data_IF_164177063067
#
_entry.id   IF_164177063067
#
_cell.length_a   1.000
_cell.length_b   1.000
_cell.length_c   1.000
_cell.angle_alpha   90.00
_cell.angle_beta   90.00
_cell.angle_gamma   90.00
#
_symmetry.space_group_name_H-M   'P 1'
#
loop_
_entity.id
_entity.type
_entity.pdbx_description
1 polymer ?
#
# COMPACT_ATOMS: atom_id res chain seq x y z
N UNK A 1 21.95 -25.41 -2.02
CA UNK A 1 22.74 -24.21 -1.46
C UNK A 1 23.41 -24.46 -0.40
N UNK A 2 24.88 -24.25 0.14
CA UNK A 2 24.92 -24.33 1.77
C UNK A 2 24.35 -23.25 2.74
N UNK A 3 23.89 -23.69 3.52
CA UNK A 3 23.47 -22.89 4.36
C UNK A 3 24.62 -22.20 5.46
N UNK A 4 24.33 -20.77 5.24
CA UNK A 4 25.11 -19.72 5.93
C UNK A 4 25.37 -19.91 7.39
N UNK A 5 26.55 -20.00 7.86
CA UNK A 5 26.59 -20.49 9.40
C UNK A 5 25.76 -19.59 10.23
N UNK A 6 25.55 -20.48 11.26
CA UNK A 6 25.26 -19.67 12.74
C UNK A 6 25.66 -18.23 13.10
N UNK A 7 27.21 -18.52 13.12
CA UNK A 7 27.70 -17.50 13.40
C UNK A 7 28.01 -16.18 12.20
N UNK A 8 27.58 -16.68 10.62
CA UNK A 8 27.73 -15.52 9.81
C UNK A 8 26.41 -14.71 10.16
N UNK A 9 25.14 -15.75 10.09
CA UNK A 9 24.25 -14.92 10.03
C UNK A 9 23.69 -14.33 11.32
N UNK A 10 24.53 -13.94 12.39
CA UNK A 10 24.80 -12.93 14.04
C UNK A 10 25.32 -12.10 13.01
N UNK A 11 26.39 -12.16 12.90
CA UNK A 11 27.31 -11.03 12.10
C UNK A 11 26.60 -10.03 11.18
N UNK A 12 25.29 -10.79 10.18
CA UNK A 12 24.99 -10.11 9.19
C UNK A 12 23.82 -9.36 10.44
N UNK A 13 23.44 -10.02 10.87
CA UNK A 13 22.16 -9.15 11.76
C UNK A 13 22.60 -8.26 12.56
N UNK A 14 24.07 -8.41 13.32
CA UNK A 14 24.41 -7.03 13.70
C UNK A 14 24.60 -6.23 12.79
N UNK A 15 25.76 -5.88 11.95
CA UNK A 15 25.72 -5.00 10.96
C UNK A 15 24.52 -4.54 9.94
N UNK A 16 23.51 -5.12 10.26
CA UNK A 16 22.08 -4.65 9.84
C UNK A 16 21.38 -3.73 10.87
N UNK A 17 21.36 -4.06 11.66
CA UNK A 17 21.20 -3.33 13.14
C UNK A 17 22.13 -2.21 13.37
N UNK A 18 23.18 -2.09 13.11
CA UNK A 18 24.08 -1.03 13.26
C UNK A 18 23.89 -0.08 12.49
N UNK A 19 23.67 -0.43 10.94
CA UNK A 19 23.29 0.81 9.77
C UNK A 19 21.80 1.47 10.50
N UNK A 20 21.12 0.37 10.79
CA UNK A 20 19.94 1.09 10.73
C UNK A 20 19.71 2.02 11.95
N UNK A 21 20.55 1.54 13.30
CA UNK A 21 20.18 2.78 14.03
C UNK A 21 21.23 4.10 13.79
N UNK A 22 22.18 3.74 12.87
CA UNK A 22 22.82 5.04 12.48
C UNK A 22 21.96 6.06 11.87
N UNK A 23 21.53 5.56 10.97
CA UNK A 23 20.47 6.06 10.25
C UNK A 23 18.80 6.78 11.33
N UNK A 24 18.55 6.20 12.05
CA UNK A 24 17.83 6.44 12.99
C UNK A 24 17.94 7.73 13.60
N UNK A 25 18.77 7.51 14.19
CA UNK A 25 19.97 8.50 15.05
C UNK A 25 19.77 9.53 14.18
N UNK A 26 19.99 9.75 13.35
CA UNK A 26 19.81 10.94 12.46
C UNK A 26 18.60 11.69 12.13
N UNK A 27 17.23 11.04 12.74
CA UNK A 27 16.00 11.60 12.01
C UNK A 27 15.80 10.85 11.05
N UNK A 28 16.02 9.57 10.33
CA UNK A 28 15.28 9.19 9.35
C UNK A 28 14.18 8.37 9.40
N UNK A 29 14.43 8.08 10.47
CA UNK A 29 12.55 7.62 10.88
C UNK A 29 11.48 8.11 10.88
N UNK A 30 11.68 9.73 11.46
CA UNK A 30 10.77 10.54 11.83
C UNK A 30 10.40 11.12 10.63
N UNK A 31 11.57 11.77 9.85
CA UNK A 31 11.39 11.89 8.11
C UNK A 31 10.67 10.42 7.32
N UNK A 32 10.70 9.92 7.45
CA UNK A 32 9.64 8.54 6.51
C UNK A 32 8.37 9.03 6.64
N UNK A 33 7.78 9.25 8.35
CA UNK A 33 6.55 9.45 8.38
C UNK A 33 6.44 11.17 8.03
N UNK A 34 7.05 11.92 8.32
CA UNK A 34 6.41 13.22 7.39
C UNK A 34 6.44 12.89 6.52
N UNK A 35 7.19 12.47 5.29
CA UNK A 35 6.90 12.61 3.89
C UNK A 35 5.91 12.09 3.65
N UNK A 36 5.19 10.61 4.22
CA UNK A 36 4.21 9.97 4.12
C UNK A 36 2.82 10.60 4.65
N UNK A 37 3.06 11.47 5.86
CA UNK A 37 2.06 12.55 6.22
C UNK A 37 1.72 13.80 5.24
N UNK A 38 2.89 13.96 4.11
CA UNK A 38 2.35 15.30 3.73
C UNK A 38 2.24 14.62 2.38
N UNK A 39 1.47 13.62 2.08
CA UNK A 39 1.03 12.68 0.57
C UNK A 39 -0.34 13.26 0.41
N UNK A 40 -1.16 13.59 1.36
CA UNK A 40 -2.55 13.73 1.77
C UNK A 40 -2.69 14.96 1.14
N UNK A 41 -1.97 16.04 1.76
CA UNK A 41 -1.93 17.29 1.76
C UNK A 41 -2.12 18.03 0.27
N UNK A 42 -0.80 17.02 -0.29
CA UNK A 42 -0.49 17.69 -2.11
C UNK A 42 -2.26 17.22 -2.81
N UNK A 43 -2.84 15.79 -2.58
CA UNK A 43 -4.42 16.13 -3.25
C UNK A 43 -5.19 16.82 -3.06
N UNK A 44 -5.06 17.69 -1.55
CA UNK A 44 -6.17 18.66 -1.66
C UNK A 44 -5.88 20.33 -2.07
N UNK A 45 -4.56 20.35 -1.91
CA UNK A 45 -3.95 21.95 -2.71
C UNK A 45 -4.32 21.12 -4.72
N UNK A 46 -4.15 20.50 -5.09
CA UNK A 46 -4.44 20.32 -6.46
C UNK A 46 -6.01 20.41 -6.89
N UNK A 47 -7.21 19.94 -5.96
CA UNK A 47 -8.50 20.01 -5.82
C UNK A 47 -9.25 21.09 -5.57
N UNK A 48 -8.54 22.09 -5.49
CA UNK A 48 -9.14 23.63 -4.67
C UNK A 48 -8.99 24.83 -5.14
N UNK A 49 -8.12 24.96 -6.71
CA UNK A 49 -8.16 25.74 -7.88
C UNK A 49 -8.66 26.20 -8.56
N UNK A 50 -10.29 26.16 -7.96
CA UNK A 50 -10.97 26.33 -9.49
C UNK A 50 -12.95 26.38 -8.84
N UNK A 51 -13.03 27.13 -7.93
CA UNK A 51 -14.78 27.65 -8.34
C UNK A 51 -14.86 28.93 -7.22
N UNK A 52 -14.29 29.68 -7.69
CA UNK A 52 -15.09 31.49 -7.29
C UNK A 52 -15.53 31.72 -8.79
N UNK A 53 -16.59 31.69 -9.18
CA UNK A 53 -17.28 32.77 -10.11
C UNK A 53 -18.33 31.93 -11.47
N UNK A 54 -19.55 32.57 -11.00
CA UNK A 54 -20.19 32.41 -11.94
C UNK A 54 -21.39 31.48 -11.94
N UNK A 55 -22.66 31.95 -11.33
CA UNK A 55 -24.01 30.91 -11.83
C UNK A 55 -24.60 31.25 -13.57
N UNK A 56 -25.12 30.70 -14.25
CA UNK A 56 -25.95 30.24 -14.89
C UNK A 56 -26.56 28.96 -15.36
N UNK A 57 -27.41 28.33 -15.45
CA UNK A 57 -28.41 27.28 -15.63
C UNK A 57 -28.02 26.60 -17.08
N UNK A 58 -28.60 25.20 -16.71
CA UNK A 58 -28.94 24.44 -18.38
C UNK A 58 -28.38 22.70 -18.34
N UNK A 59 -29.65 22.20 -18.18
CA UNK A 59 -29.68 20.88 -19.30
C UNK A 59 -28.59 20.04 -18.78
N UNK A 60 -29.26 18.35 -17.74
CA UNK A 60 -29.09 17.48 -18.30
C UNK A 60 -27.36 16.65 -19.30
N UNK A 61 -26.50 15.82 -18.44
CA UNK A 61 -26.25 14.36 -19.35
C UNK A 61 -25.01 13.42 -18.12
N UNK A 62 -25.68 12.24 -18.43
CA UNK A 62 -24.70 11.16 -18.18
C UNK A 62 -23.27 11.11 -17.26
N UNK A 63 -23.64 11.00 -15.97
CA UNK A 63 -22.39 10.50 -14.71
C UNK A 63 -21.36 9.18 -15.07
N UNK A 64 -20.40 9.80 -16.10
CA UNK A 64 -19.33 8.91 -16.06
C UNK A 64 -18.06 9.44 -15.08
N UNK A 65 -18.06 8.37 -13.87
CA UNK A 65 -17.24 8.83 -13.09
C UNK A 65 -15.65 8.22 -13.62
N UNK A 66 -14.84 8.77 -14.42
CA UNK A 66 -13.63 8.75 -14.36
C UNK A 66 -12.56 9.84 -14.01
N UNK A 67 -11.82 9.23 -12.67
CA UNK A 67 -11.47 10.93 -12.68
C UNK A 67 -10.49 10.55 -11.57
N UNK A 68 -9.94 9.23 -10.92
CA UNK A 68 -9.22 9.29 -10.02
C UNK A 68 -7.69 8.64 -10.20
N UNK A 69 -7.51 8.14 -11.63
CA UNK A 69 -6.14 7.38 -11.90
C UNK A 69 -5.00 8.79 -11.91
N UNK A 70 -5.55 9.88 -12.55
CA UNK A 70 -4.02 10.87 -13.11
C UNK A 70 -3.77 11.35 -11.56
N UNK A 71 -3.66 11.50 -10.65
CA UNK A 71 -3.33 12.22 -9.29
C UNK A 71 -2.15 11.32 -8.74
N UNK A 72 -2.10 10.29 -8.64
CA UNK A 72 -1.34 9.04 -7.90
C UNK A 72 0.09 9.16 -8.60
N UNK A 73 0.23 9.00 -10.03
CA UNK A 73 1.27 8.74 -11.13
C UNK A 73 2.30 9.95 -10.42
N UNK A 74 2.09 10.91 -10.29
CA UNK A 74 2.63 12.30 -10.44
C UNK A 74 3.99 12.19 -9.20
N UNK A 75 3.07 12.06 -7.76
CA UNK A 75 3.89 11.95 -6.68
C UNK A 75 4.61 10.57 -6.55
N UNK A 76 3.91 9.43 -7.04
CA UNK A 76 4.67 7.72 -6.85
C UNK A 76 6.17 7.48 -6.65
N UNK A 77 6.58 8.16 -7.67
CA UNK A 77 8.09 8.06 -7.46
C UNK A 77 8.71 8.19 -5.92
N UNK A 78 8.03 9.58 -5.71
CA UNK A 78 9.01 10.05 -4.67
C UNK A 78 8.40 9.37 -3.64
N UNK A 79 7.37 8.93 -2.99
CA UNK A 79 6.33 8.01 -1.82
C UNK A 79 6.74 6.44 -2.21
N UNK A 80 7.16 5.94 -3.03
CA UNK A 80 7.79 4.60 -3.53
C UNK A 80 9.49 4.50 -2.77
N UNK A 81 10.04 5.80 -2.96
CA UNK A 81 11.69 6.19 -2.60
C UNK A 81 11.35 6.25 -0.79
N UNK A 82 10.54 6.71 -0.68
CA UNK A 82 10.38 6.82 0.99
C UNK A 82 9.84 5.11 1.55
N UNK A 83 9.06 4.70 0.98
CA UNK A 83 8.45 3.37 1.82
C UNK A 83 9.84 2.41 1.01
N UNK A 84 10.06 2.68 0.52
CA UNK A 84 12.08 1.81 0.24
C UNK A 84 13.08 1.95 1.38
N UNK A 85 13.00 3.32 1.77
CA UNK A 85 13.98 3.52 2.53
C UNK A 85 13.35 3.09 3.95
N UNK A 86 12.05 3.28 4.67
CA UNK A 86 11.43 2.49 5.43
C UNK A 86 11.50 1.00 5.58
N UNK A 87 11.22 0.35 4.69
CA UNK A 87 11.22 -1.05 4.84
C UNK A 87 12.68 -1.58 4.97
N UNK A 88 13.80 -0.61 4.45
CA UNK A 88 15.16 -1.24 4.87
C UNK A 88 15.78 -0.71 6.17
N UNK A 89 15.34 0.46 6.94
CA UNK A 89 15.57 0.68 8.56
C UNK A 89 14.60 0.14 8.89
N UNK A 90 13.63 -0.93 9.08
CA UNK A 90 12.76 -1.81 9.86
C UNK A 90 13.06 -3.56 9.40
N UNK A 91 13.56 -3.66 8.29
CA UNK A 91 14.07 -4.86 8.04
C UNK A 91 14.71 -5.72 9.38
N UNK A 92 14.24 -6.93 9.74
CA UNK A 92 14.10 -7.88 10.41
C UNK A 92 13.68 -7.52 12.06
N UNK A 93 12.79 -6.85 11.95
CA UNK A 93 11.70 -6.07 13.09
C UNK A 93 12.85 -5.18 13.97
N UNK A 94 13.34 -4.70 13.60
CA UNK A 94 14.05 -3.45 14.20
C UNK A 94 13.13 -2.79 15.56
N UNK A 95 13.00 -3.12 16.56
CA UNK A 95 12.42 -2.38 17.44
C UNK A 95 12.49 -1.08 18.01
N UNK A 96 13.85 -0.64 18.13
CA UNK A 96 14.08 0.72 18.33
C UNK A 96 14.04 1.43 17.08
N UNK A 97 14.08 1.07 15.93
CA UNK A 97 13.16 2.13 15.01
C UNK A 97 11.58 2.32 15.50
N UNK A 98 11.56 0.84 15.24
CA UNK A 98 9.64 0.66 15.44
C UNK A 98 9.21 2.06 17.00
N UNK A 99 10.01 1.48 17.43
CA UNK A 99 9.66 2.96 18.88
C UNK A 99 9.98 3.82 19.09
N UNK A 100 10.74 4.74 17.76
CA UNK A 100 10.60 5.76 17.60
C UNK A 100 9.77 6.42 16.78
N UNK A 101 9.28 5.48 15.80
CA UNK A 101 8.25 6.46 14.93
C UNK A 101 7.08 6.52 15.67
N UNK A 102 6.85 5.46 16.84
CA UNK A 102 5.67 5.32 17.05
C UNK A 102 5.25 6.43 18.09
N UNK A 103 6.52 6.97 19.17
CA UNK A 103 6.73 7.82 19.77
C UNK A 103 6.52 9.08 18.89
N UNK A 104 7.19 9.22 17.94
CA UNK A 104 7.06 10.34 17.19
C UNK A 104 5.31 10.73 17.12
N UNK A 105 4.99 9.64 16.22
CA UNK A 105 3.17 9.50 15.39
C UNK A 105 2.48 9.72 16.97
N UNK A 106 2.68 9.60 18.47
CA UNK A 106 1.72 9.77 19.39
C UNK A 106 2.17 11.27 19.84
N UNK A 107 3.31 11.79 20.10
CA UNK A 107 3.94 13.04 20.39
C UNK A 107 3.08 13.94 19.58
N UNK A 108 3.31 14.05 18.09
CA UNK A 108 2.92 14.47 17.20
C UNK A 108 1.34 14.64 17.23
N UNK A 109 0.93 13.98 18.02
CA UNK A 109 -0.91 13.58 16.87
C UNK A 109 -1.29 13.27 15.74
N UNK A 110 -0.34 12.85 14.82
CA UNK A 110 0.03 13.30 13.64
C UNK A 110 -1.40 12.54 12.86
N UNK A 111 -2.22 12.71 12.74
CA UNK A 111 -3.43 12.37 11.69
C UNK A 111 -3.21 12.99 10.32
N UNK A 112 -2.33 13.21 9.77
CA UNK A 112 -2.14 13.37 8.81
C UNK A 112 -1.47 12.04 7.94
N UNK A 113 -0.15 11.13 8.78
CA UNK A 113 0.01 10.12 8.85
C UNK A 113 -0.76 8.63 8.29
N UNK A 114 -1.75 9.08 8.64
CA UNK A 114 -2.99 7.81 8.94
C UNK A 114 -3.91 8.03 7.52
N UNK A 115 -4.48 9.54 7.54
CA UNK A 115 -5.39 9.46 6.29
C UNK A 115 -5.08 9.54 4.95
N UNK A 116 -3.46 10.17 5.23
CA UNK A 116 -2.51 9.80 4.16
C UNK A 116 -2.68 8.18 3.82
N UNK A 117 -2.28 7.46 4.69
CA UNK A 117 -2.32 6.08 4.30
C UNK A 117 -3.41 5.58 4.05
N UNK A 118 -4.95 5.88 4.56
CA UNK A 118 -6.33 5.38 3.88
C UNK A 118 -6.29 5.58 2.43
N UNK A 119 -5.90 6.84 2.12
CA UNK A 119 -6.08 7.12 0.91
C UNK A 119 -4.99 6.42 0.01
N UNK A 120 -3.91 6.33 -0.04
CA UNK A 120 -2.60 5.36 -0.43
C UNK A 120 -3.27 4.08 -1.17
N UNK A 121 -4.19 3.46 0.01
CA UNK A 121 -4.35 1.87 0.26
C UNK A 121 -5.36 2.14 -0.86
N UNK A 122 -6.72 3.11 -0.70
CA UNK A 122 -7.64 3.47 -1.49
C UNK A 122 -7.09 3.43 -2.74
N UNK A 123 -6.57 4.35 -2.91
CA UNK A 123 -6.00 4.79 -4.58
C UNK A 123 -5.43 3.23 -5.35
N UNK A 124 -4.84 1.94 -4.61
CA UNK A 124 -4.03 1.37 -4.85
C UNK A 124 -5.10 0.20 -6.06
N UNK A 125 -4.35 0.38 -7.24
CA UNK A 125 -4.63 -0.65 -8.60
C UNK A 125 -5.28 -2.26 -7.62
N UNK A 126 -5.95 -3.10 -8.76
CA UNK A 126 -6.45 -4.02 -8.27
C UNK A 126 -6.40 -4.47 -10.39
N UNK A 127 -6.76 -6.00 -10.38
CA UNK A 127 -6.94 -6.94 -11.71
C UNK A 127 -7.84 -6.02 -12.73
N UNK A 128 -7.92 -5.24 -13.54
CA UNK A 128 -9.01 -4.61 -14.04
C UNK A 128 -9.41 -5.17 -15.69
N UNK A 129 -10.20 -6.32 -15.90
CA UNK A 129 -10.45 -7.31 -16.93
C UNK A 129 -10.73 -5.86 -18.09
N UNK A 130 -11.40 -4.85 -17.94
CA UNK A 130 -11.73 -4.28 -18.96
C UNK A 130 -10.36 -3.56 -19.41
N UNK A 131 -9.37 -3.02 -18.37
CA UNK A 131 -7.95 -2.52 -19.05
C UNK A 131 -6.99 -3.64 -19.42
N UNK A 132 -7.19 -4.98 -18.94
CA UNK A 132 -6.30 -6.31 -19.45
C UNK A 132 -6.46 -6.68 -21.22
N UNK A 133 -8.41 -6.64 -21.24
CA UNK A 133 -8.77 -6.69 -22.55
C UNK A 133 -8.31 -5.39 -23.66
N UNK A 134 -7.98 -4.36 -23.67
CA UNK A 134 -7.82 -3.18 -24.17
C UNK A 134 -6.19 -3.09 -24.60
N UNK A 135 -5.37 -3.41 -23.65
CA UNK A 135 -4.29 -3.74 -23.72
C UNK A 135 -3.76 -4.91 -24.67
N UNK A 136 -4.72 -6.09 -24.22
CA UNK A 136 -4.81 -7.13 -24.99
C UNK A 136 -4.62 -7.16 -26.77
N UNK A 137 -6.27 -6.13 -27.09
CA UNK A 137 -6.71 -5.45 -28.32
C UNK A 137 -5.09 -4.68 -29.56
N UNK A 138 -5.02 -3.89 -28.17
CA UNK A 138 -3.74 -2.78 -28.59
C UNK A 138 -2.45 -3.69 -29.06
N UNK A 139 -2.10 -4.12 -28.42
CA UNK A 139 -1.25 -5.38 -28.60
C UNK A 139 -1.04 -6.63 -29.72
N UNK A 140 -2.42 -6.97 -30.21
CA UNK A 140 -2.77 -7.60 -31.37
C UNK A 140 -2.57 -6.85 -32.61
N UNK A 141 -3.35 -5.44 -32.58
CA UNK A 141 -2.92 -4.38 -33.41
C UNK A 141 -1.74 -4.27 -33.93
N UNK A 142 -0.53 -4.80 -32.82
CA UNK A 142 0.61 -4.07 -33.46
C UNK A 142 1.20 -2.93 -33.16
N UNK A 143 0.01 -2.28 -32.52
CA UNK A 143 0.06 -0.63 -31.42
C UNK A 143 0.79 -0.72 -30.56
N UNK A 144 2.19 -1.03 -30.79
CA UNK A 144 3.10 -1.19 -29.39
C UNK A 144 2.87 0.23 -28.88
N UNK A 145 2.07 0.57 -27.96
CA UNK A 145 2.50 2.20 -27.69
C UNK A 145 3.72 2.52 -26.55
N UNK A 146 4.57 2.64 -27.09
CA UNK A 146 6.04 3.17 -26.66
C UNK A 146 5.69 4.47 -26.09
N UNK A 147 4.96 5.04 -24.98
CA UNK A 147 4.14 6.12 -24.92
C UNK A 147 4.08 6.05 -23.46
N UNK A 148 3.95 6.85 -22.82
CA UNK A 148 3.95 7.34 -21.32
C UNK A 148 2.29 7.01 -20.85
N UNK A 149 1.43 6.77 -21.65
CA UNK A 149 0.12 5.97 -21.84
C UNK A 149 -0.32 4.76 -21.85
N UNK A 150 0.52 4.37 -21.94
CA UNK A 150 0.14 2.53 -21.49
C UNK A 150 0.18 2.40 -20.36
N UNK A 151 -0.50 2.84 -19.36
CA UNK A 151 -1.33 2.30 -18.26
C UNK A 151 -1.38 0.69 -18.23
N UNK A 152 0.09 -0.01 -17.59
CA UNK A 152 -0.08 -1.57 -17.93
C UNK A 152 -1.09 -1.99 -16.88
N UNK A 153 -1.83 -2.63 -16.50
CA UNK A 153 -2.67 -3.15 -15.71
C UNK A 153 -1.92 -3.58 -14.64
N UNK A 154 -2.54 -3.28 -13.27
CA UNK A 154 -1.64 -3.03 -11.86
C UNK A 154 -0.11 -2.30 -12.04
N UNK A 155 -0.12 -1.66 -12.69
CA UNK A 155 1.10 -0.85 -13.20
C UNK A 155 1.82 -0.02 -11.54
N UNK A 156 1.16 -0.06 -10.68
CA UNK A 156 1.55 0.49 -9.33
C UNK A 156 1.52 -1.08 -8.95
N UNK A 157 1.75 -2.20 -9.28
CA UNK A 157 1.91 -3.46 -8.33
C UNK A 157 3.04 -3.31 -6.88
N UNK A 158 4.17 -2.88 -7.67
CA UNK A 158 5.28 -2.95 -6.68
C UNK A 158 5.21 -1.41 -5.78
N UNK A 159 4.79 -0.64 -5.86
CA UNK A 159 4.20 0.38 -4.96
C UNK A 159 3.33 -0.06 -4.26
N UNK A 160 1.97 -0.65 -4.36
CA UNK A 160 1.56 -1.42 -3.45
C UNK A 160 1.93 -2.51 -2.45
N UNK A 161 2.59 -3.66 -3.04
CA UNK A 161 3.70 -4.32 -2.40
C UNK A 161 4.39 -3.57 -1.19
N UNK A 162 5.05 -2.87 -1.51
CA UNK A 162 6.12 -1.86 -0.91
C UNK A 162 5.06 -1.37 0.54
N UNK A 163 3.49 -0.99 -0.29
CA UNK A 163 2.97 -0.05 1.04
C UNK A 163 2.50 -1.25 2.25
N UNK A 164 2.07 -2.35 1.49
CA UNK A 164 1.57 -3.43 3.00
C UNK A 164 2.80 -3.89 3.74
N UNK A 165 4.47 -4.13 2.99
CA UNK A 165 5.32 -4.14 3.45
C UNK A 165 5.58 -3.56 4.14
N UNK A 166 5.71 -2.28 4.31
CA UNK A 166 5.90 -1.27 5.48
C UNK A 166 4.92 -1.59 6.58
N UNK A 167 3.94 -1.63 6.44
CA UNK A 167 3.57 -1.79 7.73
C UNK A 167 3.10 -3.23 8.79
N UNK A 168 3.65 -4.03 7.60
CA UNK A 168 4.20 -6.05 8.07
C UNK A 168 5.44 -5.21 9.12
N UNK A 169 6.14 -4.55 8.76
CA UNK A 169 7.50 -4.63 9.24
C UNK A 169 7.17 -3.55 10.53
N UNK A 170 6.13 -2.89 10.58
CA UNK A 170 5.64 -1.80 11.91
C UNK A 170 5.06 -2.72 12.86
N UNK A 171 4.64 -4.10 12.39
CA UNK A 171 3.88 -4.79 13.78
C UNK A 171 4.81 -6.17 14.01
N UNK A 172 6.29 -6.49 13.14
CA UNK A 172 7.04 -7.28 12.65
C UNK A 172 7.89 -7.43 14.00
N UNK A 173 7.47 -8.87 15.11
CA UNK A 173 8.30 -8.84 16.17
C UNK A 173 7.01 -8.66 17.11
N UNK A 174 6.03 -8.79 17.00
CA UNK A 174 4.81 -8.71 18.24
C UNK A 174 4.41 -7.36 18.38
N UNK A 175 4.95 -6.51 17.99
CA UNK A 175 4.51 -4.87 18.12
C UNK A 175 3.34 -4.66 19.01
N UNK A 176 3.29 -5.06 19.95
CA UNK A 176 1.69 -4.93 20.14
C UNK A 176 1.10 -3.30 20.40
N UNK A 177 1.58 -2.46 20.90
CA UNK A 177 1.60 -1.20 20.80
C UNK A 177 1.78 -0.41 19.24
N UNK A 178 2.45 -0.87 18.75
CA UNK A 178 1.67 -0.57 16.95
C UNK A 178 0.77 -1.33 16.22
N UNK A 179 0.99 -2.20 16.47
CA UNK A 179 -0.47 -3.20 16.25
C UNK A 179 -1.58 -2.15 16.92
N UNK A 180 -2.16 -2.29 18.37
CA UNK A 180 -3.34 -0.84 18.76
C UNK A 180 -3.15 0.26 17.81
N UNK A 181 -1.96 0.56 17.71
CA UNK A 181 -1.94 1.65 17.38
C UNK A 181 -2.38 2.00 15.50
N UNK A 182 -2.05 0.88 14.85
CA UNK A 182 -2.83 0.81 13.34
C UNK A 182 -4.24 0.55 13.57
N UNK A 183 -4.87 0.54 14.69
CA UNK A 183 -6.39 -0.35 14.70
C UNK A 183 -7.01 1.41 15.28
N UNK A 184 -6.38 1.75 16.61
CA UNK A 184 -7.12 2.93 16.73
C UNK A 184 -6.09 3.69 17.65
N UNK A 185 -6.24 5.25 17.21
CA UNK A 185 -5.42 6.56 17.51
C UNK A 185 -5.70 7.11 18.73
N UNK A 186 -5.57 6.53 20.14
CA UNK A 186 -6.25 7.70 21.13
C UNK A 186 -5.27 8.29 20.94
N UNK A 187 -6.05 9.54 21.09
CA UNK A 187 -5.27 11.32 21.70
C UNK A 187 -5.42 12.23 20.14
N UNK A 188 -5.47 11.31 18.94
CA UNK A 188 -6.44 11.88 17.77
C UNK A 188 -7.28 12.30 17.72
N UNK A 189 -7.74 13.15 17.01
CA UNK A 189 -9.14 14.02 16.54
C UNK A 189 -9.85 12.79 15.26
N UNK A 190 -8.58 12.46 14.74
CA UNK A 190 -9.87 11.17 13.24
C UNK A 190 -8.65 9.86 13.88
N UNK A 191 -10.16 9.02 13.77
CA UNK A 191 -9.49 7.28 13.96
C UNK A 191 -9.27 6.89 12.46
N UNK A 192 -8.18 6.17 11.71
CA UNK A 192 -8.30 5.22 10.84
C UNK A 192 -7.98 4.30 11.59
N UNK A 193 -8.42 3.00 10.81
CA UNK A 193 -7.93 1.96 11.20
C UNK A 193 -8.10 1.25 10.08
N UNK A 194 -6.31 1.11 10.03
CA UNK A 194 -5.77 0.36 9.07
C UNK A 194 -5.60 -1.23 8.93
N UNK A 195 -5.84 -1.64 9.87
CA UNK A 195 -6.50 -2.73 10.08
C UNK A 195 -7.73 -3.34 8.49
N UNK A 196 -8.63 -2.94 9.24
CA UNK A 196 -9.88 -2.96 8.56
C UNK A 196 -9.57 -2.07 7.06
N UNK A 197 -9.07 -1.27 6.70
CA UNK A 197 -8.60 -0.67 4.92
C UNK A 197 -7.86 -1.95 4.62
N UNK A 198 -7.28 -2.63 5.29
CA UNK A 198 -6.15 -3.54 4.63
C UNK A 198 -7.51 -4.91 4.12
N UNK A 199 -7.98 -4.93 5.16
CA UNK A 199 -9.29 -5.99 4.77
C UNK A 199 -10.10 -5.58 3.17
N UNK A 200 -10.89 -4.24 3.34
CA UNK A 200 -11.36 -3.71 2.26
C UNK A 200 -10.73 -3.61 1.16
N UNK A 201 -8.77 -3.16 1.06
CA UNK A 201 -8.41 -3.64 -0.41
C UNK A 201 -8.45 -5.26 -0.64
N UNK A 202 -8.25 -5.84 0.16
CA UNK A 202 -8.05 -7.45 0.46
C UNK A 202 -9.34 -8.11 -0.64
N UNK A 203 -10.23 -7.76 -0.18
CA UNK A 203 -12.25 -7.91 -0.82
C UNK A 203 -12.28 -7.60 -2.10
N UNK A 204 -11.66 -6.36 -2.49
CA UNK A 204 -11.63 -5.90 -3.75
C UNK A 204 -10.81 -6.29 -4.68
N UNK A 205 -9.50 -6.77 -4.18
CA UNK A 205 -8.62 -7.78 -5.18
C UNK A 205 -9.30 -8.76 -5.33
N UNK A 206 -9.99 -10.13 -4.02
CA UNK A 206 -10.23 -11.19 -4.34
C UNK A 206 -12.01 -10.79 -5.73
N UNK A 207 -12.51 -10.01 -5.37
CA UNK A 207 -13.56 -10.04 -6.70
C UNK A 207 -12.56 -9.23 -7.89
N UNK A 208 -11.92 -8.56 -7.74
CA UNK A 208 -10.98 -8.41 -9.25
C UNK A 208 -10.29 -9.97 -9.76
N UNK A 209 -9.77 -10.82 -8.90
CA UNK A 209 -9.33 -12.56 -9.38
C UNK A 209 -10.40 -13.65 -9.75
N UNK A 210 -11.72 -12.74 -9.32
CA UNK A 210 -12.82 -13.86 -9.32
C UNK A 210 -12.98 -13.49 -10.48
N UNK A 211 -13.57 -12.06 -11.31
CA UNK A 211 -13.61 -11.44 -12.48
C UNK A 211 -12.77 -12.52 -13.43
N UNK A 212 -11.48 -12.28 -13.06
CA UNK A 212 -10.50 -12.60 -14.43
C UNK A 212 -10.66 -14.04 -14.26
N UNK A 213 -10.70 -15.14 -13.02
CA UNK A 213 -10.97 -16.62 -12.92
C UNK A 213 -12.34 -16.85 -14.28
N UNK A 214 -13.00 -16.23 -14.25
CA UNK A 214 -14.63 -16.51 -14.89
C UNK A 214 -14.11 -16.42 -16.52
N UNK A 215 -13.50 -15.00 -16.81
CA UNK A 215 -13.27 -14.42 -18.11
C UNK A 215 -12.15 -16.00 -18.72
N UNK A 216 -11.41 -16.74 -18.16
CA UNK A 216 -10.50 -17.66 -18.40
C UNK A 216 -11.40 -19.40 -18.23
N UNK A 217 -12.58 -18.92 -17.55
CA UNK A 217 -12.85 -20.38 -17.50
C UNK A 217 -13.11 -20.94 -18.48
N UNK A 218 -13.82 -20.58 -19.61
CA UNK A 218 -14.12 -21.19 -20.70
C UNK A 218 -13.20 -21.45 -22.11
N UNK A 219 -11.87 -20.95 -21.77
CA UNK A 219 -10.58 -21.31 -22.59
C UNK A 219 -9.95 -22.14 -22.12
N UNK A 220 -9.56 -22.72 -23.04
CA UNK A 220 -8.92 -24.19 -22.49
C UNK A 220 -7.20 -23.70 -22.33
N UNK A 221 -6.37 -22.66 -22.71
CA UNK A 221 -5.09 -22.03 -22.82
C UNK A 221 -5.58 -20.58 -22.05
N UNK A 222 -4.18 -20.28 -21.44
CA UNK A 222 -4.60 -19.08 -20.59
C UNK A 222 -2.90 -18.67 -21.19
N UNK A 223 -2.98 -17.33 -21.80
CA UNK A 223 -2.29 -16.51 -22.59
C UNK A 223 -0.96 -15.96 -21.90
N UNK A 224 -0.11 -15.72 -22.39
CA UNK A 224 1.40 -15.36 -21.44
C UNK A 224 0.78 -13.80 -20.40
N UNK A 225 0.14 -12.66 -21.57
CA UNK A 225 -0.20 -11.81 -20.83
C UNK A 225 -1.30 -11.98 -19.82
N UNK A 226 -1.94 -13.41 -19.69
CA UNK A 226 -2.80 -13.23 -18.55
C UNK A 226 -2.24 -14.02 -17.34
N UNK A 227 -1.36 -14.86 -17.56
CA UNK A 227 -0.61 -15.50 -16.72
C UNK A 227 0.09 -14.12 -15.71
N UNK A 228 1.25 -13.10 -16.79
CA UNK A 228 1.72 -12.23 -16.16
C UNK A 228 0.79 -11.73 -15.16
N UNK A 229 0.14 -11.40 -15.58
CA UNK A 229 -1.10 -10.23 -14.83
C UNK A 229 -2.01 -10.98 -13.71
N UNK A 230 -1.94 -12.13 -14.09
CA UNK A 230 -2.24 -12.73 -12.64
C UNK A 230 -1.31 -13.51 -11.87
N UNK A 231 -0.66 -13.64 -11.71
CA UNK A 231 0.92 -13.58 -10.69
C UNK A 231 1.33 -12.53 -10.51
N UNK A 232 0.94 -11.24 -10.49
CA UNK A 232 1.49 -9.51 -9.98
C UNK A 232 -0.07 -9.99 -9.03
N UNK A 233 -1.22 -10.61 -9.30
CA UNK A 233 -2.28 -9.98 -8.67
C UNK A 233 -1.87 -10.98 -7.03
N UNK A 234 -1.26 -12.50 -7.34
CA UNK A 234 -1.33 -13.23 -6.41
C UNK A 234 -0.30 -12.49 -5.34
N UNK A 235 0.69 -11.80 -6.51
CA UNK A 235 2.08 -11.45 -5.36
C UNK A 235 1.43 -10.30 -4.59
N UNK A 236 0.84 -9.93 -5.38
CA UNK A 236 -0.08 -9.11 -4.12
C UNK A 236 -0.75 -9.39 -2.69
N UNK A 237 -2.05 -9.88 -3.62
CA UNK A 237 -2.22 -10.91 -2.32
C UNK A 237 -1.87 -11.08 -1.63
N UNK A 238 -0.36 -12.20 -1.78
CA UNK A 238 0.51 -13.02 -0.43
C UNK A 238 0.95 -11.70 0.22
N UNK A 239 1.40 -10.43 -0.74
CA UNK A 239 2.14 -9.20 0.28
C UNK A 239 0.76 -9.22 1.68
N UNK A 240 -0.09 -8.68 1.09
CA UNK A 240 -1.70 -8.58 1.73
C UNK A 240 -1.55 -9.41 3.40
N UNK A 241 -2.17 -10.20 2.50
CA UNK A 241 -1.84 -11.91 3.77
C UNK A 241 -0.80 -11.86 5.04
N UNK A 242 0.10 -11.90 4.04
CA UNK A 242 1.85 -11.47 5.15
C UNK A 242 1.26 -10.29 6.18
N UNK A 243 0.98 -8.85 5.66
CA UNK A 243 0.40 -7.77 6.88
C UNK A 243 -0.61 -8.09 7.81
N UNK A 244 -1.78 -8.77 6.94
CA UNK A 244 -2.85 -9.48 8.08
C UNK A 244 -2.23 -10.41 9.31
N UNK A 245 -1.43 -11.48 8.82
CA UNK A 245 -1.23 -12.02 9.90
C UNK A 245 0.12 -11.19 10.86
N UNK A 246 0.82 -10.72 10.11
CA UNK A 246 1.55 -9.77 11.58
C UNK A 246 0.50 -8.59 12.17
N UNK A 247 -0.14 -8.24 11.72
CA UNK A 247 -1.44 -7.06 12.34
C UNK A 247 -2.01 -7.84 13.62
N UNK A 248 -1.87 -9.53 13.49
CA UNK A 248 -3.01 -10.08 14.68
C UNK A 248 -2.07 -10.76 15.07
N UNK A 249 -0.43 -11.26 14.91
CA UNK A 249 0.67 -11.89 15.17
C UNK A 249 0.87 -11.84 17.02
N UNK A 250 1.05 -13.11 17.87
CA UNK A 250 0.78 -12.57 19.22
C UNK A 250 -0.40 -12.41 20.23
N UNK A 251 -0.57 -12.35 21.52
CA UNK A 251 -1.40 -12.42 22.03
C UNK A 251 -2.16 -10.67 21.64
N UNK A 252 -2.61 -10.39 20.54
CA UNK A 252 -3.61 -9.35 20.41
C UNK A 252 -5.06 -9.09 19.75
N UNK A 253 -5.82 -9.43 21.65
CA UNK A 253 -6.69 -10.40 20.96
C UNK A 253 -7.86 -9.13 20.53
N UNK A 254 -7.53 -7.79 20.50
CA UNK A 254 -8.38 -6.81 19.77
C UNK A 254 -8.36 -6.85 18.34
N UNK A 255 -7.36 -6.40 17.89
CA UNK A 255 -7.25 -6.98 16.21
C UNK A 255 -7.68 -8.47 15.94
N UNK A 256 -7.48 -8.93 16.71
CA UNK A 256 -8.55 -10.68 16.26
C UNK A 256 -9.92 -10.42 16.02
N UNK A 257 -10.42 -9.76 17.03
CA UNK A 257 -11.78 -9.39 17.27
C UNK A 257 -12.36 -8.54 16.17
N UNK A 258 -11.32 -6.98 15.84
CA UNK A 258 -11.72 -6.75 14.76
C UNK A 258 -11.87 -7.48 13.31
N UNK A 259 -10.76 -8.41 13.14
CA UNK A 259 -10.96 -9.37 11.79
C UNK A 259 -12.59 -10.44 12.44
N UNK A 260 -12.49 -10.28 13.14
CA UNK A 260 -14.07 -11.50 13.14
C UNK A 260 -14.80 -10.43 13.18
N UNK A 261 -15.65 -9.55 13.74
CA UNK A 261 -16.32 -8.45 13.49
C UNK A 261 -16.07 -7.93 11.57
N UNK A 262 -15.28 -8.21 11.04
CA UNK A 262 -15.08 -7.42 9.78
C UNK A 262 -15.61 -8.38 8.44
N UNK A 263 -15.48 -8.05 7.79
CA UNK A 263 -15.96 -9.07 6.16
C UNK A 263 -14.95 -9.84 5.54
N UNK A 264 -13.59 -9.94 6.31
CA UNK A 264 -12.64 -10.65 5.76
C UNK A 264 -12.48 -12.30 5.99
#
# INVERSE_FOLDING_TARGET
GTKSSIHEQEIEKQRLLFQQSRLSDRGVAEMILLYISAFSRYQTSSGSAGSAGGSVAGSSSAAGSAGGGHSLSQHTPMILSTLKLGISILRGGNVEVQRRMLRHLKDKKDVGFFTSIQTLMNSCSVLDLDAFERNQKAEALGVRSEGFASEKNMYDAEFTCKLFRFFQLLCEGHNLEFQNYLRTQAGNTTTVNVVISTVDYLLRLQESIMDFYWHYSSKEIIDPSGTENFIKAITIAKQVFCTLTESIQGPCPQNQQALAHSRL
#
